data_IF_364660749284
#
_entry.id   IF_364660749284
#
_cell.length_a   1.000
_cell.length_b   1.000
_cell.length_c   1.000
_cell.angle_alpha   90.00
_cell.angle_beta   90.00
_cell.angle_gamma   90.00
#
_symmetry.space_group_name_H-M   'P 1'
#
loop_
_entity.id
_entity.type
_entity.pdbx_description
1 polymer ?
#
# COMPACT_ATOMS: atom_id res chain seq x y z
N UNK A 1 -20.89 -9.10 -14.04
CA UNK A 1 -19.61 -8.65 -13.58
C UNK A 1 -19.36 -7.41 -12.93
N UNK A 2 -20.10 -6.37 -13.27
CA UNK A 2 -20.11 -5.25 -12.15
C UNK A 2 -20.38 -5.59 -10.73
N UNK A 3 -21.80 -6.27 -10.38
CA UNK A 3 -21.81 -7.02 -9.49
C UNK A 3 -20.62 -7.80 -7.76
N UNK A 4 -19.82 -8.64 -9.01
CA UNK A 4 -18.55 -9.34 -9.20
C UNK A 4 -17.15 -8.26 -8.40
N UNK A 5 -17.05 -7.07 -9.06
CA UNK A 5 -16.32 -6.58 -8.95
C UNK A 5 -16.59 -5.71 -7.16
N UNK A 6 -18.07 -5.08 -7.00
CA UNK A 6 -18.39 -4.21 -6.02
C UNK A 6 -18.53 -5.62 -5.13
N UNK A 7 -18.57 -6.70 -5.14
CA UNK A 7 -18.71 -7.65 -3.93
C UNK A 7 -16.95 -7.74 -3.44
N UNK A 8 -16.20 -7.75 -4.15
CA UNK A 8 -14.91 -7.85 -4.08
C UNK A 8 -14.30 -6.62 -3.24
N UNK A 9 -14.77 -5.51 -3.37
CA UNK A 9 -14.14 -4.10 -3.20
C UNK A 9 -14.87 -4.44 -1.99
N UNK A 10 -15.82 -4.50 -1.79
CA UNK A 10 -16.47 -4.51 -0.01
C UNK A 10 -15.63 -5.51 1.06
N UNK A 11 -15.44 -7.00 0.09
CA UNK A 11 -14.91 -7.65 0.84
C UNK A 11 -13.19 -7.45 1.14
N UNK A 12 -12.68 -6.48 -0.03
CA UNK A 12 -11.41 -6.37 0.87
C UNK A 12 -11.07 -5.09 1.29
N UNK A 13 -12.39 -3.95 1.21
CA UNK A 13 -12.33 -2.92 2.54
C UNK A 13 -13.23 -3.38 3.97
N UNK A 14 -13.56 -4.66 3.83
CA UNK A 14 -14.18 -5.14 5.27
C UNK A 14 -12.89 -6.00 6.08
N UNK A 15 -12.02 -6.49 5.07
CA UNK A 15 -10.84 -6.99 5.81
C UNK A 15 -9.69 -6.26 6.06
N UNK A 16 -9.75 -5.40 5.42
CA UNK A 16 -8.37 -3.73 6.06
C UNK A 16 -9.24 -3.42 7.07
N UNK A 17 -10.39 -2.69 7.10
CA UNK A 17 -11.06 -2.33 8.64
C UNK A 17 -10.46 -3.62 9.90
N UNK A 18 -10.39 -5.03 9.70
CA UNK A 18 -10.55 -5.76 10.72
C UNK A 18 -9.00 -5.88 10.98
N UNK A 19 -8.39 -4.94 10.44
CA UNK A 19 -6.62 -5.25 10.28
C UNK A 19 -6.19 -4.42 11.47
N UNK A 20 -6.94 -3.30 11.75
CA UNK A 20 -6.70 -2.44 13.13
C UNK A 20 -6.42 -3.30 14.42
N UNK A 21 -7.75 -4.64 14.68
CA UNK A 21 -7.82 -4.76 15.67
C UNK A 21 -7.41 -6.02 15.63
N UNK A 22 -7.12 -6.83 14.52
CA UNK A 22 -5.69 -7.63 14.32
C UNK A 22 -4.79 -7.39 14.71
N UNK A 23 -3.88 -6.44 14.42
CA UNK A 23 -2.84 -5.55 14.68
C UNK A 23 -2.95 -5.55 16.63
N UNK A 24 -3.28 -4.96 16.77
CA UNK A 24 -3.84 -4.51 18.12
C UNK A 24 -3.67 -6.05 19.08
N UNK A 25 -4.83 -7.11 18.76
CA UNK A 25 -4.43 -8.18 19.25
C UNK A 25 -3.36 -8.81 18.91
N UNK A 26 -2.58 -8.92 18.36
CA UNK A 26 -0.83 -9.35 17.57
C UNK A 26 -0.01 -8.58 18.10
N UNK A 27 -0.25 -7.43 18.57
CA UNK A 27 0.92 -6.45 19.86
C UNK A 27 0.62 -7.06 20.87
N UNK A 28 -0.67 -7.61 21.41
CA UNK A 28 -1.01 -8.26 22.75
C UNK A 28 -0.38 -9.55 23.00
N UNK A 29 -0.61 -10.25 21.73
CA UNK A 29 0.05 -11.43 21.51
C UNK A 29 1.20 -11.59 21.94
N UNK A 30 2.28 -10.67 20.94
CA UNK A 30 3.38 -10.91 20.76
C UNK A 30 4.40 -10.15 22.42
N UNK A 31 3.68 -9.66 23.21
CA UNK A 31 3.97 -9.01 24.42
C UNK A 31 3.96 -10.15 25.82
N UNK A 32 2.95 -11.11 25.30
CA UNK A 32 2.38 -12.20 26.10
C UNK A 32 3.52 -13.21 25.75
N UNK A 33 4.06 -13.75 24.61
CA UNK A 33 4.88 -14.71 23.68
C UNK A 33 6.51 -14.10 24.19
N UNK A 34 6.35 -13.01 24.40
CA UNK A 34 7.72 -12.14 24.58
C UNK A 34 8.09 -12.61 26.21
N UNK A 35 7.22 -12.79 27.16
CA UNK A 35 6.70 -12.88 28.91
C UNK A 35 7.07 -14.07 29.03
N UNK A 36 6.94 -14.86 27.71
CA UNK A 36 6.63 -16.63 28.34
C UNK A 36 7.94 -17.22 27.48
N UNK A 37 8.61 -16.71 26.39
CA UNK A 37 10.25 -16.83 26.16
C UNK A 37 11.10 -17.40 26.92
N UNK A 38 10.64 -16.53 28.22
CA UNK A 38 12.09 -16.45 29.50
C UNK A 38 11.66 -17.37 30.53
N UNK A 39 10.33 -17.89 30.43
CA UNK A 39 9.82 -19.00 30.95
C UNK A 39 9.86 -20.28 30.82
N UNK A 40 10.14 -21.57 31.20
CA UNK A 40 10.12 -23.17 30.34
C UNK A 40 9.39 -23.71 31.42
N UNK A 41 8.07 -24.63 30.59
CA UNK A 41 7.71 -25.76 31.89
C UNK A 41 8.29 -26.88 31.27
N UNK A 42 8.99 -27.39 32.55
CA UNK A 42 9.77 -28.96 32.82
C UNK A 42 8.35 -29.87 33.27
N UNK A 43 8.34 -31.32 32.08
CA UNK A 43 7.76 -31.72 32.62
C UNK A 43 7.90 -32.90 34.12
N UNK A 44 7.42 -32.51 35.19
CA UNK A 44 7.75 -33.38 36.04
C UNK A 44 7.44 -32.62 37.48
N UNK A 45 8.14 -31.05 37.53
CA UNK A 45 7.93 -29.70 38.48
C UNK A 45 6.76 -29.17 38.26
N UNK A 46 6.27 -28.75 39.52
CA UNK A 46 5.07 -27.77 39.15
C UNK A 46 5.94 -26.61 39.16
N UNK A 47 6.95 -26.39 38.88
CA UNK A 47 7.47 -24.79 38.62
C UNK A 47 7.97 -24.59 37.16
N UNK A 48 7.57 -23.71 36.91
CA UNK A 48 8.52 -22.95 35.78
C UNK A 48 9.53 -22.10 35.75
N UNK A 49 10.53 -23.04 35.31
CA UNK A 49 12.34 -22.55 35.41
C UNK A 49 11.93 -21.36 34.60
N UNK A 50 13.14 -20.11 34.75
CA UNK A 50 13.33 -19.09 34.29
C UNK A 50 14.78 -19.85 33.59
N UNK A 51 14.60 -19.22 32.39
CA UNK A 51 16.49 -20.01 31.56
C UNK A 51 17.22 -19.02 32.40
N UNK A 52 18.46 -19.62 32.90
CA UNK A 52 19.44 -19.14 33.47
C UNK A 52 20.22 -18.07 33.05
N UNK A 53 19.86 -16.78 33.35
CA UNK A 53 20.05 -15.37 32.61
C UNK A 53 18.94 -14.56 31.76
N UNK A 54 17.64 -15.07 31.44
CA UNK A 54 17.03 -14.83 31.16
C UNK A 54 16.10 -13.58 32.14
N UNK A 55 15.98 -12.40 32.16
CA UNK A 55 15.06 -11.67 32.99
C UNK A 55 13.64 -11.99 32.26
N UNK A 56 12.87 -12.64 33.16
CA UNK A 56 11.34 -12.98 32.97
C UNK A 56 10.86 -11.75 33.55
N UNK A 57 10.44 -10.79 31.88
CA UNK A 57 10.16 -9.47 32.55
C UNK A 57 8.06 -9.98 32.94
N UNK A 58 7.97 -9.15 33.91
CA UNK A 58 6.49 -10.02 34.70
C UNK A 58 5.77 -9.15 33.71
N UNK A 59 4.55 -9.60 33.35
CA UNK A 59 2.91 -9.63 32.26
C UNK A 59 2.90 -8.20 32.81
N UNK A 60 2.80 -7.24 31.81
CA UNK A 60 2.50 -5.95 31.87
C UNK A 60 0.75 -5.95 32.62
N UNK A 61 0.82 -5.23 33.66
CA UNK A 61 -0.48 -5.14 34.71
C UNK A 61 -1.82 -5.21 33.98
N UNK A 62 -1.42 -4.77 32.65
CA UNK A 62 -2.65 -4.16 32.01
C UNK A 62 -3.69 -5.75 31.07
N UNK A 63 -2.83 -7.05 30.80
CA UNK A 63 -2.69 -7.87 30.09
C UNK A 63 -3.45 -9.08 31.04
N UNK A 64 -3.06 -8.89 32.28
CA UNK A 64 -3.34 -10.00 33.75
C UNK A 64 -4.51 -10.67 33.35
N UNK A 65 -5.57 -9.74 33.29
CA UNK A 65 -6.94 -10.38 32.78
C UNK A 65 -7.54 -10.75 31.50
N UNK A 66 -6.75 -10.76 30.82
CA UNK A 66 -6.59 -11.18 29.03
C UNK A 66 -6.14 -12.15 28.73
N UNK A 67 -5.13 -12.22 30.05
CA UNK A 67 -3.40 -13.42 30.08
C UNK A 67 -4.34 -14.16 29.56
N UNK A 68 -5.13 -15.50 30.56
CA UNK A 68 -5.25 -16.38 30.13
C UNK A 68 -6.07 -16.99 28.75
N UNK A 69 -6.90 -16.14 28.33
CA UNK A 69 -7.40 -16.25 26.86
C UNK A 69 -6.23 -15.91 25.75
N UNK A 70 -5.32 -15.14 25.94
CA UNK A 70 -4.48 -14.67 25.13
C UNK A 70 -3.34 -16.34 24.69
N UNK A 71 -2.93 -16.94 25.64
CA UNK A 71 -2.27 -17.96 26.01
C UNK A 71 -2.70 -19.09 25.03
N UNK A 72 -4.05 -19.39 25.58
CA UNK A 72 -4.93 -20.27 25.12
C UNK A 72 -5.21 -19.52 23.61
N UNK A 73 -5.10 -18.87 23.03
CA UNK A 73 -5.06 -18.47 21.43
C UNK A 73 -3.54 -18.63 21.35
N UNK A 74 -2.62 -18.04 21.74
CA UNK A 74 -1.30 -18.11 21.27
C UNK A 74 -0.76 -19.59 21.19
N UNK A 75 -1.22 -20.82 21.74
CA UNK A 75 -0.89 -22.20 21.84
C UNK A 75 -1.73 -23.13 20.41
N UNK A 76 -2.79 -22.62 20.37
CA UNK A 76 -3.09 -23.14 18.91
C UNK A 76 -3.15 -22.32 17.77
N UNK A 77 -2.42 -21.13 17.80
CA UNK A 77 -1.49 -20.99 16.59
C UNK A 77 -0.40 -21.79 16.00
N UNK A 78 -0.97 -21.39 14.29
CA UNK A 78 0.39 -22.03 13.57
C UNK A 78 1.36 -20.74 13.18
N UNK A 79 2.77 -21.60 12.38
CA UNK A 79 3.54 -20.88 12.37
C UNK A 79 3.21 -19.60 11.15
N UNK A 80 2.16 -19.80 10.33
CA UNK A 80 1.72 -18.89 9.43
C UNK A 80 0.33 -17.92 9.90
N UNK A 81 0.17 -17.94 11.27
CA UNK A 81 -0.61 -17.28 11.49
C UNK A 81 0.07 -16.01 12.61
N UNK A 82 1.16 -16.63 13.02
CA UNK A 82 2.08 -16.09 14.24
C UNK A 82 2.90 -14.91 13.37
N UNK A 83 2.93 -14.61 12.39
CA UNK A 83 3.11 -13.55 11.50
C UNK A 83 1.88 -12.46 10.88
N UNK A 84 1.62 -11.15 11.14
CA UNK A 84 0.76 -10.55 10.32
C UNK A 84 0.71 -10.19 9.08
N UNK A 85 0.25 -10.66 8.26
CA UNK A 85 0.22 -10.22 6.71
C UNK A 85 0.42 -8.75 7.08
N UNK A 86 1.34 -7.99 6.19
CA UNK A 86 1.77 -6.73 6.13
C UNK A 86 0.82 -5.98 4.71
N UNK A 87 -0.45 -5.41 4.92
CA UNK A 87 -0.92 -4.79 3.57
C UNK A 87 -0.27 -3.85 2.75
N UNK A 88 1.38 -4.63 3.12
CA UNK A 88 2.14 -3.23 1.89
C UNK A 88 1.82 -3.95 0.33
N UNK A 89 1.02 -3.46 -0.59
CA UNK A 89 0.60 -3.46 -1.81
C UNK A 89 -0.14 -4.89 -1.87
N UNK A 90 -1.34 -5.22 -1.58
CA UNK A 90 -2.37 -5.98 -1.32
C UNK A 90 -2.92 -5.85 -2.55
N UNK A 91 -3.09 -4.71 -3.59
CA UNK A 91 -3.52 -4.35 -4.91
C UNK A 91 -2.96 -4.79 -5.93
N UNK A 92 -1.59 -4.94 -5.54
CA UNK A 92 -0.41 -5.32 -6.49
C UNK A 92 0.09 -6.85 -6.10
N UNK A 93 -0.24 -7.31 -5.28
CA UNK A 93 -0.04 -8.31 -4.53
C UNK A 93 0.21 -9.77 -6.02
N UNK A 94 -0.43 -9.36 -6.84
CA UNK A 94 -0.14 -10.47 -8.12
C UNK A 94 0.55 -9.76 -8.90
N UNK A 95 0.78 -8.76 -8.91
CA UNK A 95 1.89 -8.14 -9.70
C UNK A 95 3.05 -8.94 -10.50
N UNK A 96 3.59 -9.23 -11.54
CA UNK A 96 3.89 -10.52 -11.86
C UNK A 96 3.67 -11.51 -12.66
N UNK A 97 2.86 -11.72 -12.05
CA UNK A 97 1.94 -13.10 -12.82
C UNK A 97 1.81 -12.51 -14.02
N UNK A 98 1.00 -11.48 -14.63
CA UNK A 98 0.23 -11.26 -15.86
C UNK A 98 1.43 -9.69 -15.95
N UNK A 99 1.28 -9.78 -17.32
CA UNK A 99 1.91 -8.61 -17.56
C UNK A 99 0.53 -7.15 -17.62
N UNK A 100 0.69 -5.94 -17.50
CA UNK A 100 -0.06 -5.51 -17.61
C UNK A 100 -0.68 -4.66 -18.88
N UNK A 101 -1.72 -4.45 -18.87
CA UNK A 101 -2.26 -4.01 -20.02
C UNK A 101 -2.29 -2.68 -19.81
N UNK A 102 -1.83 -1.34 -20.38
CA UNK A 102 -2.28 0.41 -19.75
C UNK A 102 -2.87 0.98 -21.03
N UNK A 103 -3.92 1.44 -20.68
CA UNK A 103 -4.48 2.09 -21.84
C UNK A 103 -4.09 3.68 -21.92
N UNK A 104 -3.61 4.61 -22.37
CA UNK A 104 -3.24 5.83 -22.63
C UNK A 104 -4.29 6.44 -23.53
N UNK A 105 -5.45 7.68 -22.51
CA UNK A 105 -6.17 8.45 -23.12
C UNK A 105 -5.94 9.76 -22.86
N UNK A 106 -6.17 10.82 -23.89
CA UNK A 106 -6.07 12.25 -23.41
C UNK A 106 -7.56 12.80 -22.86
N UNK A 107 -7.57 14.37 -22.75
CA UNK A 107 -8.80 14.83 -22.48
C UNK A 107 -9.90 14.86 -23.50
N UNK A 108 -10.81 15.45 -23.55
CA UNK A 108 -12.30 14.99 -24.69
C UNK A 108 -11.33 16.09 -25.84
N UNK A 109 -11.00 17.01 -26.03
CA UNK A 109 -10.84 18.12 -26.94
C UNK A 109 -9.14 18.17 -27.06
N UNK A 110 -8.20 17.34 -27.44
CA UNK A 110 -6.87 17.08 -27.22
C UNK A 110 -6.01 18.34 -28.27
N UNK A 111 -5.44 19.14 -27.48
CA UNK A 111 -4.46 19.90 -28.68
C UNK A 111 -3.58 19.13 -29.66
N UNK A 112 -3.22 19.62 -30.69
CA UNK A 112 -2.07 18.62 -31.48
C UNK A 112 -0.61 18.35 -30.43
N UNK A 113 -0.35 19.32 -29.80
CA UNK A 113 0.59 18.45 -29.09
C UNK A 113 0.29 17.51 -27.76
N UNK A 114 -0.51 17.62 -27.09
CA UNK A 114 -1.04 16.65 -26.46
C UNK A 114 -1.18 15.63 -27.16
N UNK A 115 -1.96 15.58 -28.16
CA UNK A 115 -1.84 13.97 -29.02
C UNK A 115 -0.62 13.46 -29.28
N UNK A 116 0.77 14.36 -29.76
CA UNK A 116 2.04 14.20 -29.70
C UNK A 116 2.46 13.43 -28.58
N UNK A 117 2.77 13.78 -27.42
CA UNK A 117 2.72 13.66 -25.85
C UNK A 117 2.27 12.25 -25.51
N UNK A 118 1.50 11.86 -26.10
CA UNK A 118 0.30 10.54 -26.03
C UNK A 118 0.82 9.49 -26.37
N UNK A 119 1.80 9.60 -27.75
CA UNK A 119 2.58 8.75 -28.47
C UNK A 119 3.73 8.34 -28.16
N UNK A 120 4.48 9.77 -27.33
CA UNK A 120 5.94 10.13 -26.73
C UNK A 120 5.70 8.59 -25.05
N UNK A 121 4.70 9.06 -24.71
CA UNK A 121 4.05 8.34 -23.25
C UNK A 121 4.19 7.58 -23.55
N UNK A 122 3.20 6.51 -24.92
CA UNK A 122 2.95 5.58 -25.37
C UNK A 122 4.42 4.77 -25.40
N UNK A 123 5.32 5.01 -25.85
CA UNK A 123 7.26 5.10 -26.18
C UNK A 123 7.45 4.41 -24.75
N UNK A 124 7.31 4.89 -23.88
CA UNK A 124 7.64 4.96 -22.41
C UNK A 124 7.11 3.50 -21.54
N UNK A 125 5.95 3.37 -22.00
CA UNK A 125 5.27 1.95 -21.42
C UNK A 125 5.34 0.83 -22.54
N UNK A 126 5.93 -0.24 -22.10
CA UNK A 126 5.39 -1.53 -22.98
C UNK A 126 4.05 -2.07 -22.93
N UNK A 127 3.55 -2.40 -23.68
CA UNK A 127 2.70 -3.15 -23.70
C UNK A 127 1.00 -2.04 -23.64
N UNK A 128 1.24 -1.00 -23.57
CA UNK A 128 0.49 0.38 -23.51
C UNK A 128 -0.12 0.83 -24.80
N UNK A 129 -1.28 0.70 -24.86
CA UNK A 129 -2.55 0.97 -26.15
C UNK A 129 -2.91 2.25 -25.83
N UNK A 130 -2.97 3.38 -27.35
CA UNK A 130 -3.59 4.90 -27.22
C UNK A 130 -4.80 4.43 -28.13
N UNK A 131 -5.77 5.18 -27.24
CA UNK A 131 -7.40 5.32 -27.89
C UNK A 131 -7.39 6.74 -27.89
N UNK A 132 -8.17 7.40 -28.99
CA UNK A 132 -8.66 8.84 -28.96
C UNK A 132 -9.87 8.60 -28.56
N UNK A 133 -9.97 10.17 -27.56
CA UNK A 133 -11.32 10.25 -26.72
C UNK A 133 -11.83 11.74 -27.88
N UNK A 134 -12.79 11.17 -27.93
CA UNK A 134 -13.72 11.95 -28.86
C UNK A 134 -13.31 11.47 -30.42
N UNK A 135 -14.62 12.00 -31.20
CA UNK A 135 -14.92 11.52 -32.56
C UNK A 135 -13.79 12.03 -33.93
N UNK A 136 -12.68 12.61 -33.14
CA UNK A 136 -11.22 13.18 -33.92
C UNK A 136 -10.26 12.21 -34.45
N UNK A 137 -10.81 12.11 -35.56
CA UNK A 137 -9.69 11.03 -36.78
C UNK A 137 -8.75 11.93 -36.98
N UNK A 138 -7.45 10.77 -36.85
CA UNK A 138 -6.25 11.53 -37.01
C UNK A 138 -5.71 12.21 -38.62
N UNK A 139 -6.01 13.42 -38.84
CA UNK A 139 -5.34 13.81 -40.29
C UNK A 139 -3.95 13.48 -40.42
N UNK A 140 -3.65 13.37 -41.43
CA UNK A 140 -2.15 12.81 -42.27
C UNK A 140 -0.94 13.09 -41.59
N UNK A 141 -0.01 12.89 -41.65
CA UNK A 141 1.31 13.27 -41.44
C UNK A 141 1.98 14.04 -42.04
N UNK A 142 2.76 14.93 -41.34
CA UNK A 142 3.50 15.88 -42.08
C UNK A 142 4.92 15.16 -41.42
N UNK A 143 5.81 15.37 -42.81
CA UNK A 143 7.58 14.66 -42.33
C UNK A 143 7.94 14.71 -40.84
N UNK A 144 8.55 13.86 -40.45
CA UNK A 144 9.35 13.87 -38.97
C UNK A 144 10.35 13.82 -38.62
N UNK A 145 10.96 14.44 -38.55
CA UNK A 145 13.13 13.97 -38.12
C UNK A 145 13.69 13.90 -36.30
N UNK A 146 14.10 12.76 -36.67
CA UNK A 146 14.20 12.18 -35.06
C UNK A 146 15.29 13.03 -33.97
N UNK A 147 14.88 13.73 -33.67
CA UNK A 147 15.82 14.47 -32.29
C UNK A 147 15.72 13.98 -30.58
N UNK A 148 16.73 13.56 -29.78
CA UNK A 148 16.26 13.19 -28.66
C UNK A 148 15.26 12.43 -28.03
N UNK A 149 15.23 10.73 -27.40
CA UNK A 149 14.41 10.48 -27.63
C UNK A 149 14.15 10.52 -25.60
N UNK A 150 12.96 11.21 -25.47
CA UNK A 150 11.43 11.04 -24.42
C UNK A 150 11.44 12.32 -23.81
N UNK A 151 10.28 12.18 -23.43
CA UNK A 151 9.59 13.73 -22.70
C UNK A 151 10.38 13.66 -21.34
N UNK A 152 11.15 15.11 -21.44
CA UNK A 152 11.32 15.22 -19.82
C UNK A 152 10.51 16.26 -19.07
N UNK A 153 9.91 15.66 -17.86
CA UNK A 153 8.91 16.55 -17.14
C UNK A 153 8.96 15.86 -15.34
N UNK A 154 8.68 17.29 -15.03
CA UNK A 154 8.70 17.08 -13.32
C UNK A 154 7.02 16.54 -12.73
N UNK A 155 6.77 15.55 -11.96
CA UNK A 155 5.47 15.33 -11.35
C UNK A 155 5.28 15.07 -10.27
N UNK A 156 4.39 16.49 -9.61
CA UNK A 156 4.73 16.19 -8.16
C UNK A 156 2.90 15.76 -8.09
N UNK A 157 3.31 14.88 -7.06
CA UNK A 157 2.28 14.19 -6.75
C UNK A 157 1.45 15.23 -5.92
N UNK A 158 0.06 15.13 -6.01
CA UNK A 158 -1.12 16.39 -5.66
C UNK A 158 -1.94 15.27 -5.11
N UNK A 159 -2.61 14.22 -5.66
CA UNK A 159 -3.52 13.36 -4.45
C UNK A 159 -3.42 11.83 -4.87
N UNK A 160 -3.45 11.19 -3.91
CA UNK A 160 -3.35 9.62 -4.02
C UNK A 160 -5.52 9.30 -3.60
N UNK A 161 -5.93 8.23 -4.41
CA UNK A 161 -7.43 7.79 -4.18
C UNK A 161 -7.16 6.50 -3.86
N UNK A 162 -7.86 5.66 -2.80
CA UNK A 162 -8.17 4.09 -2.96
C UNK A 162 -9.46 3.99 -3.49
N UNK A 163 -9.11 4.39 -4.38
CA UNK A 163 -10.29 4.09 -5.64
C UNK A 163 -9.75 4.34 -7.43
N UNK A 164 -11.24 3.90 -8.09
CA UNK A 164 -10.56 4.14 -9.30
C UNK A 164 -11.10 5.43 -10.11
N UNK A 165 -10.86 6.24 -10.72
CA UNK A 165 -10.86 7.63 -11.33
C UNK A 165 -12.29 7.63 -11.51
N UNK A 166 -13.48 6.70 -11.89
CA UNK A 166 -14.92 6.88 -12.02
C UNK A 166 -15.64 7.07 -10.80
N UNK A 167 -14.59 6.84 -9.59
CA UNK A 167 -15.58 6.73 -8.07
C UNK A 167 -14.86 8.18 -7.25
N UNK A 168 -15.70 9.52 -7.33
CA UNK A 168 -15.23 11.05 -6.75
C UNK A 168 -15.07 10.41 -5.53
N UNK A 169 -15.89 10.09 -4.96
CA UNK A 169 -16.40 9.98 -3.48
C UNK A 169 -15.45 8.55 -2.84
N UNK A 170 -14.44 8.21 -3.36
CA UNK A 170 -13.31 7.46 -2.57
C UNK A 170 -12.45 7.95 -1.96
N UNK A 171 -12.25 7.49 -0.90
CA UNK A 171 -11.35 7.67 0.48
C UNK A 171 -9.87 8.13 0.01
N UNK A 172 -9.45 9.18 0.12
CA UNK A 172 -7.91 9.86 -0.20
C UNK A 172 -6.90 9.75 0.88
N UNK A 173 -6.45 8.50 0.50
CA UNK A 173 -4.99 8.36 0.79
C UNK A 173 -4.47 9.44 1.20
N UNK A 174 -3.96 9.91 0.26
CA UNK A 174 -3.23 11.48 0.53
C UNK A 174 -3.43 12.20 -0.36
N UNK A 175 -3.49 13.89 -0.01
CA UNK A 175 -3.70 15.15 -0.43
C UNK A 175 -2.94 15.93 -0.49
N UNK A 176 -1.67 17.01 -0.94
CA UNK A 176 -1.07 17.75 -1.03
C UNK A 176 -2.19 18.66 -0.59
N UNK A 177 -1.88 19.48 0.99
CA UNK A 177 -2.73 20.65 1.45
C UNK A 177 -1.70 21.64 1.38
N UNK A 178 -1.65 22.52 0.45
CA UNK A 178 -1.29 23.82 0.14
C UNK A 178 -1.23 25.09 0.90
N UNK A 179 -2.27 24.99 1.75
CA UNK A 179 -3.05 25.80 2.20
C UNK A 179 -2.57 25.91 3.80
N UNK A 180 -2.53 24.48 4.32
CA UNK A 180 -1.76 24.35 5.74
C UNK A 180 -1.01 25.43 6.58
N UNK A 181 -0.67 25.71 7.68
CA UNK A 181 0.32 26.70 7.84
C UNK A 181 1.66 25.97 8.09
N UNK A 182 1.89 24.80 8.53
CA UNK A 182 3.15 24.05 7.94
C UNK A 182 3.27 23.39 6.40
N UNK A 183 2.58 24.04 5.44
CA UNK A 183 2.66 23.17 4.06
C UNK A 183 3.86 23.36 3.91
N UNK A 184 4.68 24.49 4.11
CA UNK A 184 6.31 24.97 3.47
C UNK A 184 7.19 23.99 4.22
N UNK A 185 6.40 23.56 5.04
CA UNK A 185 7.96 22.64 6.07
C UNK A 185 7.71 21.23 5.80
N UNK A 186 6.89 20.49 5.24
CA UNK A 186 6.37 19.11 5.16
C UNK A 186 7.72 18.80 3.99
N UNK A 187 8.34 18.03 4.39
CA UNK A 187 9.87 17.30 3.29
C UNK A 187 8.97 16.58 2.55
N UNK A 188 7.94 15.63 2.96
CA UNK A 188 7.06 14.98 1.94
C UNK A 188 6.72 15.40 0.58
N UNK A 189 6.99 17.06 -0.11
CA UNK A 189 6.51 18.03 -1.23
C UNK A 189 7.68 18.75 -1.42
N UNK A 190 9.20 18.64 -1.18
CA UNK A 190 10.30 18.92 -1.37
C UNK A 190 11.26 17.81 -0.98
N UNK A 191 11.71 17.22 -2.11
CA UNK A 191 12.92 16.21 -2.19
C UNK A 191 13.78 16.89 -2.27
N UNK A 192 14.37 18.13 -2.02
CA UNK A 192 15.40 18.88 -3.09
C UNK A 192 15.77 20.11 -1.71
N UNK A 193 17.44 19.59 -1.61
CA UNK A 193 18.62 20.63 -1.06
C UNK A 193 18.40 20.62 0.52
N UNK A 194 18.80 19.11 0.71
CA UNK A 194 20.02 18.64 1.43
C UNK A 194 20.77 18.03 0.90
N UNK A 195 22.08 18.58 0.17
CA UNK A 195 23.47 18.43 -0.25
C UNK A 195 23.94 19.63 0.23
N UNK A 196 24.58 19.50 0.98
CA UNK A 196 25.68 20.05 2.22
C UNK A 196 27.11 20.34 0.87
N UNK A 197 27.17 21.22 0.59
CA UNK A 197 28.54 21.86 0.44
C UNK A 197 28.89 23.20 1.27
#
# INVERSE_FOLDING_TARGET
>A
MLRRNARLRREFLFRKSLEGKEKELYEKKRKIRQALEGAFWVPGTAELMLRAGGEGKPIPSELRREEAELRHQVELEDDNTAVPRTHIDDEYAHAGERDPKILITTSRDPSSRLVQFAKEVKLLFPNSQRVNRGGMMPKGAKSITLKECGPRFELKLYQIKLGTLDQPHAENEFVLRSYTNSAKRSKLATAEDEEQQ
#
